data_IF_417059715241
#
_entry.id   IF_417059715241
#
_cell.length_a   1.000
_cell.length_b   1.000
_cell.length_c   1.000
_cell.angle_alpha   90.00
_cell.angle_beta   90.00
_cell.angle_gamma   90.00
#
_symmetry.space_group_name_H-M   'P 1'
#
loop_
_entity.id
_entity.type
_entity.pdbx_description
1 polymer ?
#
# COMPACT_ATOMS: atom_id res chain seq x y z
N UNK A 1 33.68 13.56 10.22
CA UNK A 1 33.61 12.94 8.62
C UNK A 1 32.25 13.96 8.46
N UNK A 2 32.44 14.89 7.43
CA UNK A 2 31.76 15.33 6.42
C UNK A 2 30.25 14.35 5.68
N UNK A 3 29.11 14.42 6.16
CA UNK A 3 28.27 13.86 6.00
C UNK A 3 28.10 13.85 4.25
N UNK A 4 28.46 12.72 3.32
CA UNK A 4 28.32 12.48 2.24
C UNK A 4 27.30 12.89 1.62
N UNK A 5 26.71 14.31 0.97
CA UNK A 5 25.60 14.38 0.58
C UNK A 5 24.77 13.02 -0.26
N UNK A 6 24.00 12.87 0.39
CA UNK A 6 23.41 11.71 -0.10
C UNK A 6 21.97 12.67 -1.94
N UNK A 7 22.44 11.91 -2.63
CA UNK A 7 21.83 12.51 -3.61
C UNK A 7 20.63 12.11 -4.30
N UNK A 8 19.89 12.03 -3.39
CA UNK A 8 18.54 11.55 -2.99
C UNK A 8 17.52 12.30 -3.61
N UNK A 9 16.45 11.97 -4.36
CA UNK A 9 16.10 12.59 -5.72
C UNK A 9 14.70 11.40 -5.64
N UNK A 10 13.68 11.73 -5.82
CA UNK A 10 12.49 11.05 -5.71
C UNK A 10 12.31 9.87 -6.95
N UNK A 11 13.14 9.65 -8.39
CA UNK A 11 13.79 8.67 -8.90
C UNK A 11 14.60 8.34 -8.64
N UNK A 12 15.78 8.53 -7.60
CA UNK A 12 16.97 7.99 -7.31
C UNK A 12 16.84 6.38 -6.77
N UNK A 13 15.95 5.91 -6.75
CA UNK A 13 15.41 4.27 -6.58
C UNK A 13 15.62 4.05 -7.94
N UNK A 14 15.15 4.07 -9.19
CA UNK A 14 15.22 3.78 -9.75
C UNK A 14 16.91 3.68 -10.65
N UNK A 15 17.32 3.75 -10.24
CA UNK A 15 18.94 3.31 -10.40
C UNK A 15 19.19 1.96 -10.09
N UNK A 16 18.47 1.57 -8.94
CA UNK A 16 18.81 -0.10 -9.00
C UNK A 16 17.54 -1.06 -8.99
N UNK A 17 18.06 -2.43 -8.71
CA UNK A 17 17.26 -3.18 -9.05
C UNK A 17 15.93 -3.55 -8.00
N UNK A 18 15.18 -2.91 -8.75
CA UNK A 18 13.74 -3.08 -8.25
C UNK A 18 12.68 -4.54 -8.80
N UNK A 19 12.62 -5.36 -7.53
CA UNK A 19 11.94 -6.84 -7.91
C UNK A 19 10.33 -6.71 -7.63
N UNK A 20 9.44 -7.54 -8.10
CA UNK A 20 7.95 -7.62 -8.19
C UNK A 20 7.42 -6.17 -9.09
N UNK A 21 7.97 -5.39 -9.81
CA UNK A 21 7.46 -4.61 -10.63
C UNK A 21 6.45 -4.86 -11.88
N UNK A 22 5.37 -4.62 -12.09
CA UNK A 22 4.52 -4.92 -13.25
C UNK A 22 5.24 -4.42 -14.11
N UNK A 23 5.14 -5.86 -15.47
CA UNK A 23 5.47 -5.67 -16.74
C UNK A 23 4.31 -4.69 -17.10
N UNK A 24 4.76 -3.36 -17.47
CA UNK A 24 3.83 -2.63 -18.49
C UNK A 24 3.77 -2.66 -19.45
N UNK A 25 2.68 -3.02 -20.25
CA UNK A 25 2.95 -2.59 -21.79
C UNK A 25 3.15 -1.87 -22.56
N UNK A 26 2.49 -0.34 -22.17
CA UNK A 26 2.80 0.59 -22.65
C UNK A 26 3.70 2.08 -21.75
N UNK A 27 4.48 2.03 -21.87
CA UNK A 27 5.67 3.14 -20.94
C UNK A 27 4.63 4.39 -20.71
N UNK A 28 4.14 4.72 -22.11
CA UNK A 28 4.16 6.29 -22.45
C UNK A 28 2.73 6.58 -21.53
N UNK A 29 1.76 5.30 -21.69
CA UNK A 29 0.74 5.55 -20.75
C UNK A 29 1.26 5.41 -19.23
N UNK A 30 1.87 5.16 -18.40
CA UNK A 30 2.41 4.93 -17.32
C UNK A 30 2.98 6.51 -17.23
N UNK A 31 4.05 6.90 -17.65
CA UNK A 31 4.41 8.51 -18.12
C UNK A 31 3.38 9.70 -17.55
N UNK A 32 1.89 9.42 -18.41
CA UNK A 32 0.75 10.04 -18.46
C UNK A 32 -0.25 10.17 -17.49
N UNK A 33 -0.11 8.98 -16.82
CA UNK A 33 -0.46 8.45 -15.56
C UNK A 33 0.20 8.99 -14.23
N UNK A 34 1.20 9.10 -14.28
CA UNK A 34 2.10 9.45 -13.37
C UNK A 34 2.28 11.20 -12.91
N UNK A 35 2.14 11.78 -14.64
CA UNK A 35 1.74 13.09 -14.47
C UNK A 35 0.65 13.52 -13.74
N UNK A 36 -0.43 12.89 -14.10
CA UNK A 36 -1.95 13.30 -13.81
C UNK A 36 -1.70 13.06 -12.40
N UNK A 37 -1.33 11.80 -11.69
CA UNK A 37 -1.02 11.51 -10.39
C UNK A 37 0.08 12.91 -9.29
N UNK A 38 0.57 13.05 -9.97
CA UNK A 38 1.79 14.57 -9.51
C UNK A 38 0.59 15.76 -9.36
N UNK A 39 -0.49 15.84 -9.98
CA UNK A 39 -1.16 16.76 -10.05
C UNK A 39 -2.11 16.79 -9.03
N UNK A 40 -2.54 15.77 -8.54
CA UNK A 40 -3.51 15.54 -7.59
C UNK A 40 -3.55 15.81 -6.08
N UNK A 41 -3.89 16.15 -4.95
CA UNK A 41 -3.99 16.56 -3.91
C UNK A 41 -3.44 15.13 -3.25
N UNK A 42 -2.44 15.51 -2.16
CA UNK A 42 -1.84 14.53 -1.43
C UNK A 42 -3.17 13.91 -0.38
N UNK A 43 -2.80 12.51 0.04
CA UNK A 43 -3.59 11.77 0.95
C UNK A 43 -3.23 12.35 2.33
N UNK A 44 -2.20 12.43 2.58
CA UNK A 44 -1.79 12.91 4.06
C UNK A 44 -0.58 14.52 3.95
N UNK A 45 -0.63 14.85 4.56
CA UNK A 45 0.19 16.44 4.97
C UNK A 45 1.49 15.95 5.91
N UNK A 46 2.22 16.30 5.47
CA UNK A 46 4.01 15.90 5.76
C UNK A 46 3.61 16.15 7.65
N UNK A 47 2.95 17.53 8.24
CA UNK A 47 2.82 17.44 9.65
C UNK A 47 2.34 15.98 9.92
N UNK A 48 1.29 15.31 9.49
CA UNK A 48 0.83 13.71 10.37
C UNK A 48 1.51 12.86 10.16
N UNK A 49 2.19 12.68 9.28
CA UNK A 49 3.95 11.94 9.08
C UNK A 49 4.77 12.31 9.80
N UNK A 50 4.82 13.41 10.35
CA UNK A 50 5.75 14.06 11.83
C UNK A 50 5.25 13.36 13.02
N UNK A 51 3.95 13.76 13.45
CA UNK A 51 3.26 13.58 14.82
C UNK A 51 3.06 11.93 14.44
N UNK A 52 3.07 11.23 13.46
CA UNK A 52 2.95 9.30 13.66
C UNK A 52 4.52 9.01 13.75
N UNK A 53 5.56 9.53 13.21
CA UNK A 53 6.99 9.65 13.84
C UNK A 53 7.44 9.90 15.33
N UNK A 54 6.82 11.12 15.71
CA UNK A 54 7.01 10.94 17.01
C UNK A 54 6.24 10.10 17.89
N UNK A 55 4.85 9.37 17.34
CA UNK A 55 4.33 8.23 18.50
C UNK A 55 5.06 7.17 17.98
N UNK A 56 5.10 6.90 17.37
CA UNK A 56 6.33 5.59 16.85
C UNK A 56 7.61 5.33 17.59
N UNK A 57 8.11 6.70 18.07
CA UNK A 57 9.54 6.68 18.79
C UNK A 57 9.39 6.64 20.24
N UNK A 58 7.62 6.51 20.46
CA UNK A 58 7.46 6.55 22.07
C UNK A 58 7.19 4.62 22.13
N UNK A 59 6.94 4.27 20.60
CA UNK A 59 6.44 2.39 20.94
C UNK A 59 8.12 1.70 21.36
N UNK A 60 9.19 2.15 20.31
CA UNK A 60 10.53 1.84 20.78
C UNK A 60 11.01 2.04 21.82
N UNK A 61 10.58 3.08 22.73
CA UNK A 61 11.16 3.43 24.38
C UNK A 61 10.42 2.63 24.76
N UNK A 62 9.16 1.56 24.61
CA UNK A 62 8.18 1.24 25.35
C UNK A 62 6.80 1.86 26.02
N UNK A 63 7.14 3.08 25.86
CA UNK A 63 6.37 4.08 26.11
C UNK A 63 4.70 3.72 25.52
N UNK A 64 4.60 3.48 24.57
CA UNK A 64 3.29 3.35 23.74
C UNK A 64 3.73 1.35 23.32
N UNK A 65 2.27 1.16 22.46
CA UNK A 65 1.45 -0.25 21.79
C UNK A 65 1.66 -0.03 20.21
N UNK A 66 2.12 -0.76 18.96
CA UNK A 66 1.71 0.00 17.69
C UNK A 66 0.47 -1.03 17.08
N UNK A 67 -0.47 -1.10 17.35
CA UNK A 67 -1.84 -1.87 16.51
C UNK A 67 -1.64 -1.31 14.98
N UNK A 68 -0.97 -1.89 14.45
CA UNK A 68 -1.41 -2.28 12.67
C UNK A 68 -2.54 -3.23 12.21
N UNK A 69 -3.64 -3.03 11.06
CA UNK A 69 -4.53 -3.90 11.35
C UNK A 69 -5.26 -3.14 9.85
N UNK A 70 -5.91 -4.39 9.22
CA UNK A 70 -6.76 -4.07 8.20
C UNK A 70 -6.54 -5.08 7.16
N UNK A 71 -6.73 -4.81 5.66
CA UNK A 71 -7.22 -6.28 4.89
C UNK A 71 -5.65 -6.31 3.97
N UNK A 72 -5.71 -7.62 3.97
CA UNK A 72 -4.31 -8.37 3.17
C UNK A 72 -4.24 -7.17 1.49
N UNK A 73 -5.43 -7.20 1.37
CA UNK A 73 -5.13 -6.47 -0.42
C UNK A 73 -6.65 -6.04 -0.09
N UNK A 74 -7.18 -4.43 -0.14
CA UNK A 74 -7.97 -3.67 -0.66
C UNK A 74 -8.18 -4.30 -2.41
N UNK A 75 -9.54 -4.33 -2.35
CA UNK A 75 -10.06 -4.06 -3.48
C UNK A 75 -11.15 -3.44 -4.36
N UNK A 76 -10.67 -3.00 -5.12
CA UNK A 76 -11.95 -1.68 -5.93
C UNK A 76 -13.59 -1.73 -5.33
N UNK A 77 -14.08 -3.08 -5.66
CA UNK A 77 -14.92 -3.19 -5.48
C UNK A 77 -15.62 -3.08 -4.12
N UNK A 78 -15.22 -3.63 -2.99
CA UNK A 78 -14.90 -3.35 -1.79
C UNK A 78 -15.05 -2.64 -0.66
N UNK A 79 -14.22 -1.52 -1.65
CA UNK A 79 -14.35 0.17 -0.83
C UNK A 79 -14.99 0.89 -1.08
N UNK A 80 -16.22 0.17 0.15
CA UNK A 80 -17.47 1.34 0.25
C UNK A 80 -17.30 1.31 1.65
N UNK A 81 -18.11 2.70 2.08
CA UNK A 81 -18.56 3.11 2.98
C UNK A 81 -18.66 2.44 4.15
N UNK A 82 -19.75 1.44 4.03
CA UNK A 82 -20.20 0.36 5.16
C UNK A 82 -18.61 -0.80 5.82
N UNK A 83 -18.45 -1.21 4.50
CA UNK A 83 -16.49 -1.86 4.95
C UNK A 83 -15.63 -1.00 5.48
N UNK A 84 -15.39 -0.10 4.64
CA UNK A 84 -14.24 1.19 5.77
C UNK A 84 -14.74 1.31 7.80
N UNK A 85 -15.97 1.49 7.65
CA UNK A 85 -16.57 1.88 9.36
C UNK A 85 -16.31 0.56 9.70
N UNK A 86 -16.93 -0.56 9.63
CA UNK A 86 -16.58 -1.81 10.23
C UNK A 86 -14.95 -2.14 10.48
N UNK A 87 -14.05 -1.76 9.61
CA UNK A 87 -12.98 -2.13 9.91
C UNK A 87 -12.44 -1.14 10.39
N UNK A 88 -13.00 -0.03 10.57
CA UNK A 88 -12.26 0.79 11.47
C UNK A 88 -12.85 0.76 12.88
N UNK A 89 -14.24 0.11 13.23
CA UNK A 89 -14.92 -0.06 14.13
C UNK A 89 -13.98 -1.63 14.70
N UNK A 90 -13.75 -2.50 14.29
CA UNK A 90 -12.72 -3.44 14.58
C UNK A 90 -11.21 -2.78 15.15
N UNK A 91 -10.59 -1.84 14.69
CA UNK A 91 -9.67 -1.80 14.81
C UNK A 91 -9.59 -0.82 16.39
N UNK A 92 -10.66 -0.31 16.03
CA UNK A 92 -10.77 1.22 17.17
C UNK A 92 -11.34 -0.39 18.77
N UNK A 93 -12.05 -1.28 18.18
CA UNK A 93 -12.35 -2.16 19.68
C UNK A 93 -11.16 -2.57 20.53
N UNK A 94 -10.23 -3.27 19.06
CA UNK A 94 -9.06 -3.94 19.90
C UNK A 94 -7.84 -2.76 20.55
N UNK A 95 -7.89 -1.42 19.35
CA UNK A 95 -7.05 -0.47 20.61
C UNK A 95 -7.65 -0.38 21.97
N UNK A 96 -9.27 0.03 22.54
CA UNK A 96 -9.40 -0.22 23.68
C UNK A 96 -9.17 -1.05 24.25
N UNK A 97 -9.29 -2.12 24.10
CA UNK A 97 -8.64 -3.51 24.85
C UNK A 97 -7.53 -3.75 25.43
N UNK A 98 -6.78 -3.27 24.48
CA UNK A 98 -4.73 -3.31 24.65
C UNK A 98 -4.54 -2.30 25.30
N UNK A 99 -5.62 -1.12 25.11
CA UNK A 99 -5.17 0.43 26.03
C UNK A 99 -5.42 0.01 27.69
N UNK A 100 -6.37 -0.77 27.62
CA UNK A 100 -6.88 -1.22 29.08
C UNK A 100 -6.13 -1.89 29.56
N UNK A 101 -5.69 -3.31 29.05
CA UNK A 101 -5.04 -4.40 29.41
C UNK A 101 -3.35 -4.25 29.75
N UNK A 102 -2.89 -3.25 28.72
CA UNK A 102 -1.50 -3.33 29.00
C UNK A 102 -1.16 -2.03 29.62
N UNK A 103 -2.24 -0.74 30.04
CA UNK A 103 -1.69 0.17 30.40
C UNK A 103 -1.34 1.52 29.70
N UNK A 104 -1.00 1.37 28.60
CA UNK A 104 0.12 2.00 27.43
C UNK A 104 -0.81 2.57 26.32
N UNK A 105 -0.60 3.80 25.84
CA UNK A 105 -1.31 4.33 24.56
C UNK A 105 -1.26 3.39 23.21
N UNK A 106 -2.16 3.41 22.59
CA UNK A 106 -2.38 2.39 21.48
C UNK A 106 -2.01 3.05 20.08
N UNK A 107 -1.28 3.33 19.57
CA UNK A 107 -0.62 3.77 17.87
C UNK A 107 -1.95 2.83 17.04
N UNK A 108 -2.61 3.75 16.25
CA UNK A 108 -3.61 3.01 15.82
C UNK A 108 -3.38 3.50 14.28
N UNK A 109 -3.19 2.50 13.48
CA UNK A 109 -2.45 2.46 11.85
C UNK A 109 -3.27 1.65 10.89
N UNK A 110 -4.33 1.87 10.17
CA UNK A 110 -4.61 1.27 8.92
C UNK A 110 -3.94 0.76 8.07
N UNK A 111 -4.16 -0.86 7.67
CA UNK A 111 -4.05 -0.96 6.38
C UNK A 111 -4.99 -0.47 5.29
N UNK A 112 -5.38 0.37 4.91
CA UNK A 112 -6.44 1.30 4.06
C UNK A 112 -5.76 2.54 3.13
N UNK A 113 -6.81 3.10 2.00
CA UNK A 113 -6.32 3.68 1.21
C UNK A 113 -5.42 3.53 0.60
N UNK A 114 -4.75 2.13 0.01
CA UNK A 114 -3.78 2.30 -0.65
C UNK A 114 -3.13 0.70 -0.83
N UNK A 115 -3.72 -0.12 -0.02
CA UNK A 115 -3.05 -1.46 -0.23
C UNK A 115 -3.68 -2.19 -1.50
N UNK A 116 -3.36 -1.72 -2.57
CA UNK A 116 -4.09 -2.28 -3.77
C UNK A 116 -3.07 -3.03 -4.43
N UNK A 117 -1.72 -3.56 -4.16
CA UNK A 117 -0.45 -3.82 -4.98
C UNK A 117 0.04 -4.70 -3.63
N UNK A 118 0.09 -6.45 -4.03
CA UNK A 118 0.92 -7.50 -3.93
C UNK A 118 1.93 -8.44 -4.48
N UNK A 119 2.68 -8.60 -3.60
CA UNK A 119 3.81 -9.53 -4.40
C UNK A 119 3.48 -10.73 -4.89
N UNK A 120 4.04 -10.80 -5.63
CA UNK A 120 3.56 -12.79 -5.70
C UNK A 120 4.98 -13.54 -6.12
N UNK A 121 5.46 -14.99 -5.70
CA UNK A 121 6.14 -16.11 -5.88
C UNK A 121 5.91 -16.17 -7.28
N UNK A 122 5.34 -16.17 -8.08
CA UNK A 122 5.52 -15.98 -9.40
C UNK A 122 4.90 -15.36 -10.66
N UNK A 123 5.36 -14.69 -11.37
CA UNK A 123 5.18 -14.19 -12.37
C UNK A 123 3.60 -14.30 -13.38
N UNK A 124 3.60 -15.53 -13.30
CA UNK A 124 2.25 -16.22 -13.54
C UNK A 124 1.70 -17.49 -13.09
N UNK A 125 0.81 -17.32 -13.58
CA UNK A 125 0.09 -18.78 -13.02
C UNK A 125 -1.15 -19.52 -13.90
N UNK A 126 -1.45 -20.55 -14.07
CA UNK A 126 -1.48 -22.01 -14.93
C UNK A 126 -2.65 -22.16 -14.20
N UNK A 127 -4.01 -21.72 -14.78
CA UNK A 127 -5.30 -22.58 -14.06
C UNK A 127 -5.86 -23.43 -15.92
N UNK A 128 -6.27 -24.89 -15.67
CA UNK A 128 -6.82 -25.59 -16.87
C UNK A 128 -6.03 -25.53 -18.48
N UNK A 129 -4.52 -25.62 -18.07
CA UNK A 129 -3.67 -25.66 -19.07
C UNK A 129 -3.65 -24.34 -19.86
N UNK A 130 -4.03 -23.35 -19.28
CA UNK A 130 -4.06 -22.07 -19.97
C UNK A 130 -2.79 -21.08 -18.46
N UNK A 131 -1.69 -20.00 -18.92
CA UNK A 131 -0.80 -19.55 -18.26
C UNK A 131 -1.26 -18.35 -18.55
N UNK A 132 -1.40 -17.39 -17.50
CA UNK A 132 -1.62 -16.01 -17.64
C UNK A 132 -0.75 -15.18 -16.74
N UNK A 133 -0.68 -14.02 -16.66
CA UNK A 133 0.03 -13.40 -15.79
C UNK A 133 -0.83 -13.18 -14.27
N UNK A 134 0.01 -13.46 -12.85
CA UNK A 134 -0.50 -13.31 -11.69
C UNK A 134 -1.51 -12.30 -11.41
N UNK A 135 -2.30 -12.29 -10.56
CA UNK A 135 -2.90 -11.01 -10.24
C UNK A 135 -1.67 -10.65 -8.96
N UNK A 136 -1.48 -9.49 -9.43
CA UNK A 136 -0.79 -8.55 -8.42
C UNK A 136 -1.49 -7.40 -7.61
N UNK A 137 -2.84 -7.63 -7.75
CA UNK A 137 -3.52 -6.68 -6.83
C UNK A 137 -3.89 -4.99 -7.85
N UNK A 138 -5.14 -5.12 -7.43
CA UNK A 138 -5.80 -4.02 -8.12
C UNK A 138 -5.30 -2.48 -8.92
N UNK A 139 -4.12 -1.91 -8.46
CA UNK A 139 -3.63 -0.95 -8.77
C UNK A 139 -2.96 -1.66 -9.92
N UNK A 140 -2.48 -3.08 -10.20
CA UNK A 140 -1.80 -3.54 -11.26
C UNK A 140 -2.84 -4.10 -12.53
N UNK A 141 -3.74 -5.20 -12.20
CA UNK A 141 -4.36 -5.89 -12.89
C UNK A 141 -5.66 -6.29 -11.98
N UNK A 142 -6.67 -7.15 -12.69
CA UNK A 142 -7.90 -7.46 -11.80
C UNK A 142 -7.90 -8.86 -11.98
N UNK A 143 -8.38 -9.82 -10.84
CA UNK A 143 -8.88 -10.85 -10.23
C UNK A 143 -8.98 -12.09 -11.36
N UNK A 144 -9.86 -11.61 -12.27
CA UNK A 144 -10.37 -12.16 -13.22
C UNK A 144 -9.40 -13.30 -13.73
N UNK A 145 -9.92 -14.52 -14.05
CA UNK A 145 -8.75 -15.20 -15.20
C UNK A 145 -8.80 -15.35 -15.91
N UNK A 146 -8.79 -14.28 -17.24
CA UNK A 146 -8.52 -13.80 -18.44
C UNK A 146 -7.64 -13.18 -18.88
N UNK A 147 -7.18 -13.07 -20.31
CA UNK A 147 -5.99 -12.33 -20.87
C UNK A 147 -6.22 -10.92 -20.57
N UNK A 148 -7.29 -10.56 -20.63
CA UNK A 148 -7.54 -8.58 -20.85
C UNK A 148 -7.62 -8.43 -19.08
N UNK A 149 -8.00 -9.14 -17.95
CA UNK A 149 -8.07 -8.84 -16.84
C UNK A 149 -6.48 -8.95 -16.18
N UNK A 150 -6.16 -10.08 -16.54
CA UNK A 150 -4.27 -10.27 -16.52
C UNK A 150 -3.31 -9.06 -16.72
N UNK A 151 -3.62 -8.69 -17.55
CA UNK A 151 -2.76 -7.70 -18.78
C UNK A 151 -2.43 -6.34 -17.75
N UNK A 152 -1.32 -6.34 -17.45
CA UNK A 152 -0.65 -5.09 -16.63
C UNK A 152 -1.72 -3.64 -17.19
N UNK A 153 -2.72 -3.02 -16.77
CA UNK A 153 -2.91 -1.45 -17.59
C UNK A 153 -2.59 -0.26 -16.22
N UNK A 154 -1.79 0.45 -16.98
CA UNK A 154 -1.48 1.69 -15.79
C UNK A 154 -2.76 2.57 -15.86
N UNK A 155 -4.00 2.84 -15.72
CA UNK A 155 -4.95 3.72 -16.33
C UNK A 155 -6.48 2.53 -15.47
N UNK A 156 -6.08 1.63 -14.38
CA UNK A 156 -6.65 1.18 -13.29
C UNK A 156 -7.09 2.38 -12.45
N UNK A 157 -6.69 3.10 -12.33
CA UNK A 157 -6.92 4.42 -10.77
C UNK A 157 -7.36 5.61 -11.73
#
# INVERSE_FOLDING_TARGET
MTPTQNNWTKSSWQTYTALQQPTWPDLKKVDNVLETLSLLPPLVFAGEIRSLKESLAKAVTGDAFLLQGGDCSENFSNVTAPNIRETLKILLQMAVVLTYAGGKPVIKVGRIAGQFAKPRSSDTETADGITLPSYRGDMVNEAAFDEKSRTPTPSIC
#
